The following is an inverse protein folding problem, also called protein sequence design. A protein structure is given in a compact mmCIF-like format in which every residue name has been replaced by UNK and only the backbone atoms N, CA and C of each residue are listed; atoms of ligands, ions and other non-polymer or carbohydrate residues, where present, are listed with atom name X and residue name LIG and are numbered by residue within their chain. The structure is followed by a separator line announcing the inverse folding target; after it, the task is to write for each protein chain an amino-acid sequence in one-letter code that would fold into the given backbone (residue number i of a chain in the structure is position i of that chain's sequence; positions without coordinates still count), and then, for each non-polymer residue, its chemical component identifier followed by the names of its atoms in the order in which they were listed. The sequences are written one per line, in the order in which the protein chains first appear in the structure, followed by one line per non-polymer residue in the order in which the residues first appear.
data_IF_877612438734
#
_entry.id   IF_877612438734
#
_cell.length_a   1.000
_cell.length_b   1.000
_cell.length_c   1.000
_cell.angle_alpha   90.00
_cell.angle_beta   90.00
_cell.angle_gamma   90.00
#
_symmetry.space_group_name_H-M   'P 1'
#
loop_
_entity.id
_entity.type
_entity.pdbx_description
1 polymer ?
#
# COMPACT_ATOMS: atom_id res chain seq x y z
N UNK A 1 7.75 -11.86 2.62
CA UNK A 1 6.59 -12.88 2.26
C UNK A 1 5.24 -12.50 1.56
N UNK A 2 4.90 -11.09 1.31
CA UNK A 2 3.97 -11.49 0.59
C UNK A 2 3.91 -10.81 -0.99
N UNK A 3 5.48 -10.88 -1.61
CA UNK A 3 5.31 -10.52 -2.66
C UNK A 3 5.91 -12.16 -3.63
N UNK A 4 6.61 -12.69 -2.88
CA UNK A 4 6.21 -14.57 -2.99
C UNK A 4 5.21 -14.53 -3.06
N UNK A 5 4.24 -14.68 -2.07
CA UNK A 5 3.12 -15.53 -1.80
C UNK A 5 1.94 -14.96 -3.14
N UNK A 6 2.38 -13.52 -3.74
CA UNK A 6 1.19 -13.06 -4.26
C UNK A 6 1.87 -13.79 -5.93
N UNK A 7 2.86 -14.38 -5.75
CA UNK A 7 3.27 -14.64 -7.70
C UNK A 7 2.69 -16.54 -7.04
N UNK A 8 2.57 -17.11 -6.19
CA UNK A 8 1.98 -18.69 -6.21
C UNK A 8 0.46 -18.76 -7.50
N UNK A 9 0.17 -17.86 -7.24
CA UNK A 9 -1.45 -17.87 -7.98
C UNK A 9 -0.90 -18.25 -9.43
N UNK A 10 0.37 -17.50 -9.80
CA UNK A 10 0.97 -17.65 -11.25
C UNK A 10 1.79 -18.48 -11.51
N UNK A 11 2.72 -18.72 -10.73
CA UNK A 11 3.71 -19.94 -10.70
C UNK A 11 3.10 -21.28 -9.99
N UNK A 12 2.78 -22.00 -10.66
CA UNK A 12 2.52 -23.33 -9.95
C UNK A 12 3.76 -24.06 -9.51
N UNK A 13 3.95 -24.62 -8.21
CA UNK A 13 5.43 -25.14 -8.04
C UNK A 13 6.07 -24.43 -7.08
N UNK A 14 5.86 -23.17 -6.59
CA UNK A 14 6.30 -22.21 -5.48
C UNK A 14 6.29 -22.93 -3.98
N UNK A 15 6.93 -23.70 -3.37
CA UNK A 15 7.17 -24.40 -2.28
C UNK A 15 7.53 -22.74 -1.52
N UNK A 16 7.41 -23.23 -0.08
CA UNK A 16 7.47 -22.45 1.36
C UNK A 16 9.07 -22.31 1.27
N UNK A 17 10.01 -23.18 0.75
CA UNK A 17 11.19 -22.34 0.39
C UNK A 17 11.38 -22.07 -0.80
N UNK A 18 11.01 -21.70 -1.79
CA UNK A 18 11.29 -20.78 -2.80
C UNK A 18 10.15 -19.52 -2.31
N UNK A 19 8.91 -19.83 -1.91
CA UNK A 19 8.89 -18.15 -1.73
C UNK A 19 9.73 -17.48 -0.24
N UNK A 20 10.16 -18.45 0.95
CA UNK A 20 10.84 -17.29 1.84
C UNK A 20 12.49 -17.08 1.33
N UNK A 21 12.97 -17.87 0.04
CA UNK A 21 14.23 -17.64 -0.89
C UNK A 21 14.11 -16.17 -1.57
N UNK A 22 12.94 -15.85 -2.07
CA UNK A 22 12.99 -14.70 -3.20
C UNK A 22 12.50 -13.82 -1.87
N UNK A 23 11.72 -13.69 -0.98
CA UNK A 23 11.67 -12.76 0.17
C UNK A 23 13.41 -12.39 0.54
N UNK A 24 14.45 -13.07 1.26
CA UNK A 24 15.17 -12.88 1.37
C UNK A 24 16.38 -12.19 0.41
N UNK A 25 16.24 -13.07 -0.76
CA UNK A 25 17.07 -11.95 -1.86
C UNK A 25 16.32 -10.64 -2.41
N UNK A 26 14.93 -10.28 -1.91
CA UNK A 26 14.29 -9.38 -2.49
C UNK A 26 14.85 -8.33 -1.38
N UNK A 27 15.06 -8.59 -0.23
CA UNK A 27 15.75 -7.45 1.08
C UNK A 27 17.42 -7.36 1.04
N UNK A 28 18.27 -8.31 0.61
CA UNK A 28 19.40 -8.40 -0.04
C UNK A 28 19.48 -7.28 -1.14
N UNK A 29 18.85 -7.68 -2.20
CA UNK A 29 19.19 -6.88 -3.13
C UNK A 29 18.76 -5.04 -2.91
N UNK A 30 17.29 -4.96 -2.63
CA UNK A 30 17.39 -3.36 -1.89
C UNK A 30 17.96 -2.88 -1.06
N UNK A 31 18.67 -3.78 0.10
CA UNK A 31 19.05 -3.48 0.61
C UNK A 31 20.73 -2.83 0.12
N UNK A 32 21.30 -3.34 -0.57
CA UNK A 32 22.51 -3.24 -1.81
C UNK A 32 22.23 -1.98 -2.69
N UNK A 33 21.26 -2.07 -3.29
CA UNK A 33 20.69 -0.92 -3.95
C UNK A 33 20.76 0.66 -3.08
N UNK A 34 20.22 0.75 -1.97
CA UNK A 34 20.17 1.54 -0.98
C UNK A 34 21.17 2.22 -0.53
N UNK A 35 22.32 0.74 -0.04
CA UNK A 35 23.62 1.44 0.25
C UNK A 35 24.90 2.29 -1.20
N UNK A 36 23.90 2.12 -2.38
CA UNK A 36 24.82 3.07 -3.09
C UNK A 36 24.33 4.39 -3.11
N UNK A 37 23.55 4.84 -2.79
CA UNK A 37 23.46 6.22 -2.83
C UNK A 37 21.64 6.69 -2.39
N UNK A 38 21.37 7.68 -1.22
CA UNK A 38 20.19 7.84 -1.45
C UNK A 38 19.46 8.44 -2.43
N UNK A 39 19.99 9.11 -3.43
CA UNK A 39 19.55 9.88 -4.73
C UNK A 39 19.04 8.36 -5.50
N UNK A 40 19.63 7.50 -5.86
CA UNK A 40 19.53 6.19 -6.85
C UNK A 40 18.62 5.77 -6.21
N UNK A 41 18.03 5.16 -5.07
CA UNK A 41 16.84 4.81 -3.94
C UNK A 41 15.78 5.89 -4.16
N UNK A 42 15.68 6.86 -3.69
CA UNK A 42 14.48 7.87 -4.20
C UNK A 42 14.38 7.93 -5.48
N UNK A 43 15.35 8.14 -6.41
CA UNK A 43 14.64 8.20 -8.08
C UNK A 43 13.85 6.57 -8.25
N UNK A 44 14.30 5.36 -8.03
CA UNK A 44 13.52 4.13 -7.95
C UNK A 44 12.55 4.49 -7.04
N UNK A 45 12.01 4.53 -6.07
CA UNK A 45 10.79 4.76 -5.27
C UNK A 45 9.39 5.84 -6.46
N UNK A 46 9.97 6.99 -6.94
CA UNK A 46 9.20 7.51 -7.71
C UNK A 46 8.85 7.00 -8.78
N UNK A 47 9.92 6.37 -9.55
CA UNK A 47 9.61 5.46 -10.74
C UNK A 47 8.49 4.16 -10.19
N UNK A 48 8.44 3.33 -8.94
CA UNK A 48 7.58 2.44 -8.45
C UNK A 48 6.57 3.07 -8.56
N UNK A 49 6.41 4.59 -7.74
CA UNK A 49 5.21 4.96 -7.11
C UNK A 49 4.59 5.70 -8.43
N UNK A 50 4.95 6.11 -9.41
CA UNK A 50 4.34 6.08 -10.55
C UNK A 50 3.87 5.08 -11.71
N UNK A 51 4.90 4.33 -11.55
CA UNK A 51 4.58 2.82 -12.44
C UNK A 51 3.16 1.97 -11.71
N UNK A 52 3.08 2.07 -10.27
CA UNK A 52 2.16 1.47 -10.04
C UNK A 52 0.97 1.96 -9.74
N UNK A 53 0.60 3.26 -10.09
CA UNK A 53 -0.77 4.01 -10.52
C UNK A 53 -1.46 3.51 -12.31
N UNK A 54 -0.39 3.57 -12.81
CA UNK A 54 -1.00 2.67 -13.84
C UNK A 54 -2.07 1.72 -13.95
N UNK A 55 -1.67 0.61 -13.56
CA UNK A 55 -2.98 -0.45 -13.38
C UNK A 55 -3.66 0.03 -12.78
N UNK A 56 -4.15 0.72 -11.90
CA UNK A 56 -4.95 1.44 -10.88
C UNK A 56 -6.02 1.68 -12.08
N UNK A 57 -4.93 3.45 -12.39
CA UNK A 57 -5.68 3.86 -13.54
C UNK A 57 -6.95 3.49 -14.56
N UNK A 58 -6.18 2.05 -15.31
CA UNK A 58 -6.76 1.53 -16.40
C UNK A 58 -8.28 0.97 -15.70
N UNK A 59 -7.82 0.11 -14.70
CA UNK A 59 -8.69 -0.35 -13.86
C UNK A 59 -9.90 0.54 -13.41
N UNK A 60 -9.50 1.11 -12.95
CA UNK A 60 -10.61 2.73 -12.53
C UNK A 60 -11.52 3.60 -13.91
N UNK A 61 -10.40 3.55 -14.75
CA UNK A 61 -11.01 4.35 -16.19
C UNK A 61 -11.91 3.49 -16.76
N UNK A 62 -11.32 2.42 -16.93
CA UNK A 62 -12.21 0.62 -17.72
C UNK A 62 -13.97 0.94 -17.03
N UNK A 63 -13.69 0.68 -15.55
CA UNK A 63 -14.41 0.31 -14.66
C UNK A 63 -15.67 1.38 -14.78
N UNK A 64 -15.12 2.83 -14.93
CA UNK A 64 -16.11 4.14 -14.75
C UNK A 64 -16.87 4.16 -16.41
N UNK A 65 -16.42 3.62 -17.61
CA UNK A 65 -16.70 3.44 -18.86
C UNK A 65 -17.23 2.60 -19.14
N UNK A 66 -16.92 1.25 -19.28
CA UNK A 66 -17.34 0.16 -19.38
C UNK A 66 -18.56 -0.60 -18.17
N UNK A 67 -18.69 -0.19 -17.28
CA UNK A 67 -19.16 -0.28 -15.79
C UNK A 67 -20.56 -0.10 -16.47
N UNK A 68 -21.83 -1.01 -16.14
CA UNK A 68 -22.81 -0.54 -16.59
C UNK A 68 -24.34 -0.89 -15.07
N UNK A 69 -23.25 -1.51 -14.28
CA UNK A 69 -24.36 -0.94 -12.71
C UNK A 69 -24.34 0.42 -12.22
N UNK A 70 -25.58 0.92 -11.56
CA UNK A 70 -25.78 2.09 -10.50
C UNK A 70 -25.45 1.70 -9.61
N UNK A 71 -24.26 2.12 -8.80
CA UNK A 71 -24.12 1.64 -7.49
C UNK A 71 -25.30 2.44 -6.71
N UNK A 72 -25.64 2.07 -5.32
CA UNK A 72 -26.67 2.62 -4.48
C UNK A 72 -25.77 3.37 -3.69
N UNK A 73 -25.82 4.31 -3.39
CA UNK A 73 -24.88 5.52 -2.87
C UNK A 73 -26.05 5.80 -1.53
N UNK A 74 -26.71 5.19 -1.36
CA UNK A 74 -27.27 5.14 0.44
C UNK A 74 -26.84 4.85 1.36
N UNK A 75 -25.90 5.99 2.34
CA UNK A 75 -25.13 5.78 3.74
C UNK A 75 -25.49 4.32 4.64
N UNK A 76 -27.30 4.97 4.54
CA UNK A 76 -28.03 3.95 5.25
C UNK A 76 -28.37 2.79 4.44
N UNK A 77 -28.23 1.85 5.51
CA UNK A 77 -28.56 -0.11 4.80
C UNK A 77 -30.11 0.08 5.18
N UNK A 78 -31.00 -0.76 4.36
CA UNK A 78 -32.49 -0.75 4.83
C UNK A 78 -32.24 -1.46 6.23
N UNK A 79 -31.30 -2.16 6.49
CA UNK A 79 -31.75 -3.17 8.00
C UNK A 79 -30.02 -3.35 8.73
N UNK A 80 -29.67 -3.61 9.73
CA UNK A 80 -28.79 -3.76 10.68
C UNK A 80 -28.47 -5.53 10.30
N UNK A 81 -26.74 -5.53 9.79
CA UNK A 81 -26.63 -6.69 9.97
C UNK A 81 -27.42 -8.00 10.47
N UNK A 82 -27.70 -7.68 11.45
CA UNK A 82 -28.92 -9.01 11.86
C UNK A 82 -29.95 -9.16 11.80
N UNK A 83 -30.43 -7.96 10.28
CA UNK A 83 -31.80 -8.00 10.50
C UNK A 83 -32.96 -7.22 11.17
N UNK A 84 -31.94 -6.84 12.33
CA UNK A 84 -32.63 -5.35 13.12
C UNK A 84 -33.07 -4.38 12.29
N UNK A 85 -34.53 -3.65 12.88
CA UNK A 85 -34.22 -2.67 12.90
C UNK A 85 -33.43 -1.39 12.83
N UNK A 86 -32.88 -0.33 12.27
CA UNK A 86 -31.87 0.64 12.02
C UNK A 86 -32.59 1.89 13.05
N UNK A 87 -31.33 1.86 14.31
CA UNK A 87 -31.84 2.94 15.58
C UNK A 87 -30.56 4.08 14.77
N UNK A 88 -30.63 4.49 15.70
CA UNK A 88 -29.69 5.89 15.51
C UNK A 88 -28.35 5.16 15.92
N UNK A 89 -28.09 4.52 16.84
CA UNK A 89 -27.48 3.55 17.56
C UNK A 89 -26.69 3.09 16.54
N UNK A 90 -27.26 2.18 16.37
CA UNK A 90 -26.88 0.94 15.17
C UNK A 90 -26.07 1.55 14.00
N UNK A 91 -26.82 2.65 13.24
CA UNK A 91 -25.97 3.37 12.20
C UNK A 91 -24.95 4.16 12.85
N UNK A 92 -24.78 4.52 13.93
CA UNK A 92 -22.99 5.17 14.59
C UNK A 92 -22.50 4.11 14.53
N UNK A 93 -22.57 2.93 15.32
CA UNK A 93 -21.73 1.65 15.37
C UNK A 93 -21.47 1.18 14.06
N UNK A 94 -22.15 1.37 13.02
CA UNK A 94 -21.34 0.71 11.41
C UNK A 94 -20.40 1.46 11.07
N UNK A 95 -21.09 3.00 11.18
CA UNK A 95 -19.46 3.78 10.44
C UNK A 95 -19.26 4.24 11.80
N UNK A 96 -18.73 3.94 12.91
CA UNK A 96 -17.51 3.77 13.25
C UNK A 96 -16.51 2.64 13.27
N UNK A 97 -17.55 1.53 12.82
CA UNK A 97 -16.72 0.50 13.05
C UNK A 97 -15.85 0.21 11.30
N UNK A 98 -16.74 1.08 10.20
CA UNK A 98 -16.33 1.11 9.01
C UNK A 98 -15.18 2.09 8.67
N UNK A 99 -15.40 3.73 9.60
CA UNK A 99 -13.98 4.32 10.15
C UNK A 99 -13.03 3.39 9.99
N UNK A 100 -12.81 2.79 11.68
CA UNK A 100 -11.89 2.08 12.33
C UNK A 100 -11.37 1.02 10.92
N UNK A 101 -11.93 0.40 10.10
CA UNK A 101 -11.34 -0.46 9.29
C UNK A 101 -10.94 -0.17 8.21
N UNK A 102 -11.04 1.34 7.90
CA UNK A 102 -10.38 1.94 6.79
C UNK A 102 -9.18 2.60 7.16
N UNK A 103 -9.05 2.98 8.52
CA UNK A 103 -8.01 3.60 8.84
C UNK A 103 -6.48 2.85 8.69
N UNK A 104 -6.50 1.48 8.57
CA UNK A 104 -5.70 0.63 7.91
C UNK A 104 -4.86 1.54 6.52
N UNK A 105 -5.79 1.18 6.27
CA UNK A 105 -5.96 1.73 4.53
C UNK A 105 -4.89 3.42 4.27
N UNK A 106 -5.21 4.16 4.98
CA UNK A 106 -4.14 5.06 5.09
C UNK A 106 -3.16 5.17 5.53
N UNK A 107 -2.72 4.10 6.69
CA UNK A 107 -1.43 3.95 7.25
C UNK A 107 -0.48 4.53 6.11
N UNK A 108 0.51 4.99 6.94
CA UNK A 108 1.90 5.21 6.30
C UNK A 108 2.15 6.61 6.35
N UNK A 109 1.22 7.45 6.26
CA UNK A 109 2.15 9.39 6.25
C UNK A 109 2.71 9.35 7.53
N UNK A 110 2.72 8.77 8.75
CA UNK A 110 3.22 8.86 9.92
C UNK A 110 5.65 8.78 9.34
N UNK A 111 5.79 8.25 8.63
CA UNK A 111 6.90 7.75 8.08
C UNK A 111 7.87 9.43 7.15
N UNK A 112 6.82 10.06 6.69
CA UNK A 112 7.23 11.11 6.09
C UNK A 112 7.81 11.85 7.86
N UNK A 113 7.82 11.89 8.55
CA UNK A 113 8.77 12.31 9.86
C UNK A 113 9.64 11.70 9.86
N UNK A 114 9.82 10.34 9.91
CA UNK A 114 11.31 9.96 9.31
C UNK A 114 12.51 10.70 8.83
N UNK A 115 11.80 11.35 7.57
CA UNK A 115 12.53 11.77 6.53
C UNK A 115 12.40 13.72 6.96
N UNK A 116 11.53 14.17 7.53
CA UNK A 116 11.40 15.15 7.63
C UNK A 116 12.66 16.57 7.49
N UNK A 117 13.98 16.01 8.28
CA UNK A 117 15.30 16.45 7.91
C UNK A 117 15.34 17.05 6.82
N UNK A 118 15.46 16.27 5.58
CA UNK A 118 15.73 16.48 4.58
C UNK A 118 14.73 17.77 3.75
N UNK A 119 13.23 17.53 4.38
CA UNK A 119 12.58 18.82 3.51
C UNK A 119 12.55 19.92 3.98
N UNK A 120 12.80 20.91 2.47
CA UNK A 120 13.03 22.19 2.30
C UNK A 120 11.66 22.97 3.27
N UNK A 121 11.91 23.94 4.23
CA UNK A 121 10.91 24.40 4.78
C UNK A 121 9.58 23.51 5.42
N UNK A 122 10.78 22.81 6.53
CA UNK A 122 9.61 21.57 6.98
C UNK A 122 8.15 22.43 7.87
N UNK A 123 8.38 23.77 8.47
CA UNK A 123 7.40 23.78 9.08
C UNK A 123 5.72 24.28 7.92
N UNK A 124 6.31 24.39 6.76
CA UNK A 124 5.15 24.82 6.02
C UNK A 124 5.09 23.53 4.91
N UNK A 125 5.81 22.62 4.56
CA UNK A 125 5.81 21.61 3.38
C UNK A 125 5.09 20.39 4.06
N UNK A 126 6.00 20.17 5.40
CA UNK A 126 5.62 18.35 5.95
C UNK A 126 3.84 18.85 6.13
N UNK A 127 3.37 19.85 6.98
CA UNK A 127 2.10 19.78 7.29
C UNK A 127 1.21 19.59 5.82
N UNK A 128 1.30 20.28 4.68
CA UNK A 128 0.80 20.97 3.46
C UNK A 128 1.25 19.40 2.69
N UNK A 129 1.63 18.74 2.77
CA UNK A 129 2.27 17.38 2.09
C UNK A 129 1.71 15.83 3.00
N UNK A 130 1.24 16.29 3.94
CA UNK A 130 0.10 15.10 4.73
C UNK A 130 -1.10 15.92 4.21
N UNK A 131 -1.88 16.87 4.47
CA UNK A 131 -3.01 17.30 3.94
C UNK A 131 -3.19 16.77 2.88
N UNK A 132 -2.94 17.79 1.65
CA UNK A 132 -2.71 17.46 0.21
C UNK A 132 -2.55 15.85 0.11
N UNK A 133 -1.52 14.98 0.87
CA UNK A 133 -1.28 13.19 0.59
C UNK A 133 -3.23 12.50 1.09
N UNK A 134 -3.23 12.42 2.32
CA UNK A 134 -4.42 12.11 2.95
C UNK A 134 -5.38 12.39 2.20
N UNK A 135 -6.07 13.87 2.06
CA UNK A 135 -7.28 14.36 0.87
C UNK A 135 -7.16 13.61 -0.58
N UNK A 136 -6.11 13.76 -0.95
CA UNK A 136 -5.96 13.01 -2.55
C UNK A 136 -6.22 11.21 -2.64
N UNK A 137 -5.55 10.99 -1.38
CA UNK A 137 -5.71 9.73 -1.17
C UNK A 137 -7.29 9.14 -0.74
N UNK A 138 -7.92 9.88 -0.39
CA UNK A 138 -9.00 9.81 0.28
C UNK A 138 -10.04 9.98 -0.90
N UNK A 139 -10.22 10.92 -1.62
CA UNK A 139 -10.95 11.19 -3.04
C UNK A 139 -10.67 10.20 -4.21
N UNK A 140 -9.05 9.15 -4.53
CA UNK A 140 -8.61 8.34 -5.23
C UNK A 140 -9.33 6.88 -4.90
N UNK A 141 -9.52 6.93 -3.28
CA UNK A 141 -10.21 5.90 -2.89
C UNK A 141 -11.71 5.89 -3.14
N UNK A 142 -12.38 7.11 -2.75
CA UNK A 142 -14.02 6.91 -3.09
C UNK A 142 -14.13 6.92 -4.29
N UNK A 143 -13.31 7.52 -5.27
CA UNK A 143 -13.57 7.33 -7.07
C UNK A 143 -13.31 5.75 -7.16
N UNK A 144 -11.80 5.12 -6.88
CA UNK A 144 -11.46 3.87 -6.94
C UNK A 144 -12.91 2.71 -6.50
N UNK A 145 -13.06 2.51 -5.47
CA UNK A 145 -14.36 1.39 -4.75
C UNK A 145 -15.80 2.15 -5.42
N UNK A 146 -16.14 3.60 -5.74
CA UNK A 146 -17.22 3.90 -6.70
C UNK A 146 -17.05 3.00 -8.46
N UNK A 147 -16.08 2.96 -8.50
CA UNK A 147 -15.83 2.32 -10.04
C UNK A 147 -15.64 1.13 -9.90
N UNK A 148 -15.51 0.31 -8.64
CA UNK A 148 -15.71 -1.19 -8.80
C UNK A 148 -17.37 -1.34 -8.78
N UNK A 149 -18.04 -0.75 -8.30
CA UNK A 149 -19.38 -0.87 -7.88
C UNK A 149 -19.91 -1.11 -8.95
N UNK A 150 -19.76 -0.14 -10.19
CA UNK A 150 -20.05 0.23 -11.22
C UNK A 150 -19.79 -1.00 -12.55
N UNK A 151 -19.46 -2.27 -12.00
CA UNK A 151 -18.95 -3.18 -12.37
C UNK A 151 -20.17 -4.40 -12.11
N UNK A 152 -18.77 -4.75 -10.38
CA UNK A 152 -19.74 -5.31 -9.84
C UNK A 152 -20.87 -5.10 -8.48
N UNK A 153 -22.38 -5.74 -8.54
CA UNK A 153 -23.18 -5.24 -7.87
C UNK A 153 -22.74 -5.26 -6.14
N UNK A 154 -23.20 -4.80 -5.52
CA UNK A 154 -22.56 -4.82 -3.64
C UNK A 154 -23.22 -6.25 -3.16
N UNK A 155 -24.33 -6.80 -3.32
CA UNK A 155 -24.13 -7.71 -2.99
C UNK A 155 -23.88 -8.53 -3.48
N UNK A 156 -22.87 -9.15 -4.32
CA UNK A 156 -21.71 -9.92 -4.93
C UNK A 156 -20.78 -9.47 -4.43
N UNK A 157 -20.18 -7.86 -4.27
CA UNK A 157 -18.96 -7.87 -3.52
C UNK A 157 -19.23 -8.39 -2.30
N UNK A 158 -20.34 -8.48 -1.35
CA UNK A 158 -20.40 -8.78 0.24
C UNK A 158 -20.19 -10.33 0.07
N UNK A 159 -20.97 -10.96 -1.12
CA UNK A 159 -20.96 -12.62 -0.77
C UNK A 159 -19.41 -13.01 -0.91
N UNK A 160 -18.78 -12.36 -1.92
CA UNK A 160 -17.08 -12.01 -2.32
C UNK A 160 -16.03 -12.18 -0.94
N UNK A 161 -16.34 -10.93 0.09
CA UNK A 161 -16.16 -11.04 0.94
C UNK A 161 -15.86 -11.76 1.97
N UNK A 162 -17.13 -12.02 1.87
CA UNK A 162 -17.71 -13.26 2.85
C UNK A 162 -17.03 -14.53 2.80
N UNK A 163 -16.94 -14.60 1.52
CA UNK A 163 -16.29 -16.41 0.94
C UNK A 163 -15.03 -16.27 0.91
N UNK A 164 -14.39 -14.94 1.91
CA UNK A 164 -12.77 -14.96 1.79
C UNK A 164 -12.06 -14.26 0.57
N UNK A 165 -12.60 -13.74 -0.36
CA UNK A 165 -11.97 -13.55 -1.83
C UNK A 165 -12.07 -11.75 -1.27
N UNK A 166 -10.33 -11.78 -1.30
CA UNK A 166 -10.42 -10.49 -0.85
C UNK A 166 -9.96 -9.41 -2.37
N UNK A 167 -9.77 -9.77 -2.89
CA UNK A 167 -9.61 -9.59 -4.63
C UNK A 167 -10.35 -9.17 -5.32
N UNK A 168 -11.31 -7.97 -4.86
CA UNK A 168 -12.74 -7.57 -5.61
C UNK A 168 -11.77 -6.65 -6.67
N UNK A 169 -10.58 -6.36 -6.85
CA UNK A 169 -10.03 -5.54 -8.40
C UNK A 169 -9.73 -6.40 -8.93
N UNK A 170 -9.39 -7.91 -8.26
CA UNK A 170 -8.76 -8.79 -9.98
C UNK A 170 -10.12 -8.80 -10.59
N UNK A 171 -11.06 -9.43 -9.67
CA UNK A 171 -12.75 -10.11 -10.36
C UNK A 171 -13.06 -8.86 -11.22
N UNK A 172 -12.98 -7.31 -10.81
CA UNK A 172 -13.54 -6.42 -12.05
C UNK A 172 -12.15 -6.71 -13.30
N UNK A 173 -11.05 -6.16 -12.83
CA UNK A 173 -10.20 -6.32 -14.04
C UNK A 173 -10.40 -7.86 -14.91
N UNK A 174 -10.74 -8.60 -14.03
CA UNK A 174 -10.79 -10.27 -15.10
C UNK A 174 -12.26 -9.86 -16.26
N UNK A 175 -13.05 -9.35 -15.77
CA UNK A 175 -14.38 -9.00 -16.08
C UNK A 175 -14.38 -8.34 -17.26
N UNK A 176 -13.99 -6.91 -17.12
CA UNK A 176 -13.02 -5.54 -17.83
C UNK A 176 -12.28 -5.94 -18.92
N UNK A 177 -11.52 -6.79 -18.67
CA UNK A 177 -10.26 -7.39 -19.96
C UNK A 177 -9.95 -8.79 -20.34
N UNK A 178 -10.98 -9.55 -18.85
CA UNK A 178 -9.95 -10.73 -19.24
C UNK A 178 -9.20 -11.38 -18.42
N UNK A 179 -8.69 -12.24 -19.15
CA UNK A 179 -6.95 -12.39 -18.98
C UNK A 179 -5.77 -11.29 -18.41
N UNK A 180 -5.77 -10.80 -19.66
CA UNK A 180 -4.94 -9.46 -19.93
C UNK A 180 -5.64 -8.38 -18.26
N UNK A 181 -6.21 -8.26 -17.82
CA UNK A 181 -7.13 -7.40 -16.75
C UNK A 181 -6.18 -8.35 -15.38
N UNK A 182 -6.55 -9.45 -15.24
CA UNK A 182 -5.87 -9.87 -14.02
C UNK A 182 -4.13 -10.15 -14.13
N UNK A 183 -3.79 -9.74 -15.36
CA UNK A 183 -2.26 -10.03 -15.36
C UNK A 183 -1.83 -8.28 -15.30
N UNK A 184 -2.68 -7.47 -15.41
CA UNK A 184 -2.44 -5.97 -14.99
C UNK A 184 -2.74 -5.72 -13.23
N UNK A 185 -3.66 -6.29 -13.27
CA UNK A 185 -3.73 -6.27 -11.36
C UNK A 185 -2.68 -6.73 -10.88
N UNK A 186 -2.13 -7.76 -11.06
CA UNK A 186 -1.01 -8.18 -10.34
C UNK A 186 0.31 -7.61 -10.60
N UNK A 187 1.15 -7.34 -11.46
CA UNK A 187 1.37 -6.66 -11.87
C UNK A 187 1.57 -5.21 -11.22
N UNK A 188 0.38 -4.24 -10.84
CA UNK A 188 0.35 -3.22 -9.91
C UNK A 188 0.40 -3.98 -8.24
N UNK A 189 -0.26 -4.81 -7.88
CA UNK A 189 0.27 -5.38 -6.36
C UNK A 189 1.77 -5.64 -6.55
N UNK A 190 2.52 -6.06 -7.57
CA UNK A 190 3.64 -6.59 -7.12
C UNK A 190 4.79 -5.23 -7.11
N UNK A 191 4.06 -4.40 -7.92
CA UNK A 191 4.79 -2.86 -7.97
C UNK A 191 4.72 -2.16 -6.91
N UNK A 192 3.32 -2.29 -6.00
CA UNK A 192 3.19 -1.47 -5.02
C UNK A 192 3.94 -2.00 -3.84
N UNK A 193 3.66 -3.61 -4.10
CA UNK A 193 4.32 -4.49 -2.89
C UNK A 193 5.92 -4.09 -2.47
N UNK A 194 6.46 -3.77 -3.90
CA UNK A 194 7.88 -3.55 -3.83
C UNK A 194 8.16 -2.12 -3.83
N UNK A 195 7.83 -1.39 -4.61
CA UNK A 195 7.28 0.09 -3.44
C UNK A 195 7.46 0.33 -2.34
N UNK A 196 6.38 -0.16 -1.97
CA UNK A 196 6.54 -0.25 -0.36
C UNK A 196 7.43 -0.85 0.85
N UNK A 197 8.13 -1.89 0.62
CA UNK A 197 8.89 -2.73 1.09
C UNK A 197 10.54 -1.42 0.64
N UNK A 198 10.67 -0.94 -0.31
CA UNK A 198 11.68 -0.15 0.02
C UNK A 198 11.82 1.08 0.41
N UNK A 199 10.61 1.49 0.09
CA UNK A 199 10.06 2.85 1.62
C UNK A 199 10.39 2.17 2.45
N UNK A 200 9.94 1.50 3.43
CA UNK A 200 9.96 1.11 4.96
C UNK A 200 11.83 0.80 5.14
N UNK A 201 12.40 0.23 4.17
CA UNK A 201 13.83 0.24 4.05
C UNK A 201 14.51 1.11 3.95
N UNK A 202 14.29 2.38 3.36
CA UNK A 202 14.76 3.82 3.69
C UNK A 202 14.40 4.44 4.79
N UNK A 203 13.57 4.59 5.02
CA UNK A 203 12.51 5.24 6.54
C UNK A 203 13.09 4.76 7.75
N UNK A 204 13.24 3.41 7.45
CA UNK A 204 13.36 2.65 8.86
C UNK A 204 14.97 2.68 9.68
N UNK A 205 15.88 2.60 8.31
CA UNK A 205 17.08 3.10 8.90
C UNK A 205 17.68 4.00 9.10
N UNK A 206 16.62 5.33 8.64
CA UNK A 206 16.57 6.31 9.45
C UNK A 206 16.46 6.88 10.52
N UNK A 207 15.58 5.96 11.09
CA UNK A 207 14.93 6.07 12.40
C UNK A 207 16.20 5.45 13.54
N UNK A 208 16.94 4.54 12.84
CA UNK A 208 17.66 4.08 13.93
C UNK A 208 19.01 4.72 13.50
N UNK A 209 19.36 5.70 12.48
CA UNK A 209 20.34 6.08 12.63
C UNK A 209 20.21 7.71 13.44
N UNK A 210 18.55 8.14 13.65
CA UNK A 210 18.65 9.28 14.27
C UNK A 210 18.49 8.55 15.83
N UNK A 211 17.79 7.92 15.94
CA UNK A 211 18.29 7.19 17.51
C UNK A 211 19.55 6.99 18.29
N UNK A 212 20.69 6.62 17.18
CA UNK A 212 21.81 6.47 17.96
C UNK A 212 22.91 7.93 17.90
N UNK A 213 22.13 9.08 17.04
CA UNK A 213 22.42 10.66 17.12
C UNK A 213 22.33 10.99 18.18
N UNK A 214 20.92 10.59 19.13
CA UNK A 214 20.07 11.17 19.89
C UNK A 214 21.44 10.25 21.19
N UNK A 215 21.90 9.37 21.44
CA UNK A 215 22.73 8.48 22.32
C UNK A 215 21.71 7.70 22.91
N UNK A 216 20.80 7.22 22.36
CA UNK A 216 19.48 6.43 23.03
C UNK A 216 19.63 4.79 22.27
N UNK A 217 20.48 4.60 21.31
CA UNK A 217 20.91 3.38 20.40
C UNK A 217 22.26 3.19 20.09
N UNK A 218 22.95 2.08 19.55
CA UNK A 218 24.03 1.69 19.51
C UNK A 218 24.46 3.08 18.78
N UNK A 219 25.75 3.49 19.34
CA UNK A 219 26.73 4.28 17.85
C UNK A 219 27.13 4.25 17.19
N UNK A 220 27.20 2.83 16.66
CA UNK A 220 27.60 2.42 15.08
C UNK A 220 26.62 2.53 14.05
N UNK A 221 25.85 2.53 14.80
CA UNK A 221 24.10 2.53 13.83
C UNK A 221 24.21 4.80 13.39
N UNK A 222 24.71 5.34 13.93
CA UNK A 222 25.16 6.76 13.72
C UNK A 222 26.10 6.95 12.89
N UNK A 223 26.06 6.27 11.94
CA UNK A 223 27.59 7.04 10.88
C UNK A 223 27.25 6.33 9.57
N UNK A 224 27.27 7.15 8.45
CA UNK A 224 27.43 7.54 7.08
C UNK A 224 28.24 7.22 6.60
N UNK A 225 27.79 6.40 5.47
CA UNK A 225 29.28 6.06 4.54
C UNK A 225 29.23 7.02 3.88
N UNK A 226 30.52 6.91 2.41
CA UNK A 226 30.84 7.83 1.45
C UNK A 226 29.41 8.58 0.77
N UNK A 227 28.70 7.81 0.63
CA UNK A 227 27.02 8.29 -0.32
C UNK A 227 26.01 8.98 0.84
N UNK A 228 26.62 9.16 1.74
CA UNK A 228 25.79 9.87 2.80
C UNK A 228 24.53 8.96 3.21
N UNK A 229 25.05 7.25 3.38
CA UNK A 229 23.73 6.88 3.79
C UNK A 229 24.58 6.08 5.29
N UNK A 230 23.15 5.62 5.94
CA UNK A 230 23.09 5.06 7.19
C UNK A 230 23.88 3.37 6.98
N UNK A 231 24.50 2.87 6.59
CA UNK A 231 25.42 1.92 6.40
C UNK A 231 25.12 1.04 7.17
N UNK A 232 25.68 1.21 8.82
CA UNK A 232 25.08 -0.03 9.89
C UNK A 232 23.94 0.10 10.14
N UNK A 233 23.02 0.63 10.04
CA UNK A 233 21.47 0.82 10.07
C UNK A 233 20.63 0.19 9.21
N UNK A 234 21.11 0.49 7.56
CA UNK A 234 20.37 -0.83 6.85
C UNK A 234 21.02 -2.25 6.78
N UNK A 235 22.57 -2.11 7.31
CA UNK A 235 22.74 -4.01 7.31
C UNK A 235 21.98 -4.10 8.58
N UNK A 236 22.33 -3.64 9.35
CA UNK A 236 21.26 -4.59 10.92
C UNK A 236 20.21 -4.68 10.77
N UNK A 237 19.03 -3.96 10.07
CA UNK A 237 17.96 -4.30 9.31
C UNK A 237 17.47 -5.00 8.50
N UNK A 238 17.98 -5.31 7.19
CA UNK A 238 18.31 -6.41 6.69
C UNK A 238 18.94 -7.30 7.77
N UNK A 239 19.44 -8.18 8.61
CA UNK A 239 19.91 -9.01 9.52
C UNK A 239 18.35 -9.62 10.19
N UNK A 240 17.76 -8.29 10.67
CA UNK A 240 17.01 -8.86 11.40
C UNK A 240 15.60 -9.13 10.33
N UNK A 241 15.26 -8.45 10.05
CA UNK A 241 14.07 -9.12 8.76
C UNK A 241 13.71 -10.31 8.25
#
# INVERSE_FOLDING_TARGET
VAIPTALVDFIPGLTQFHIKAIAIALIVLLTLFNLRGVKGASNLQTFFMVAKLLPIFIIMIGALVLGSQTPDLNPVPASAPDGSPLTAGSVFGMIAFATVASLWAYEGWTNLNAVAEEIKNVKRNLPLAIILGIGGVAIFYALFNYSLLRVIPLDEAKSMIESGSLYLGTTVAERLFGVAGKVIVLAGMLLAMFNCLNGMVLAFSRIYYAMSAEKIFFKKLGTLNKNGVPAASLISQMIIS
#
